data_IF_754694458179
#
_entry.id   IF_754694458179
#
_cell.length_a   1.000
_cell.length_b   1.000
_cell.length_c   1.000
_cell.angle_alpha   90.00
_cell.angle_beta   90.00
_cell.angle_gamma   90.00
#
_symmetry.space_group_name_H-M   'P 1'
#
loop_
_entity.id
_entity.type
_entity.pdbx_description
1 polymer ?
#
# COMPACT_ATOMS: atom_id res chain seq x y z
N UNK A 1 -8.42 -8.66 -11.49
CA UNK A 1 -7.65 -8.27 -12.60
C UNK A 1 -6.08 -9.03 -12.55
N UNK A 2 -5.39 -9.36 -13.29
CA UNK A 2 -4.06 -9.71 -14.21
C UNK A 2 -3.08 -8.78 -13.40
N UNK A 3 -2.63 -9.85 -12.10
CA UNK A 3 -0.83 -8.95 -11.28
C UNK A 3 0.12 -9.73 -12.30
N UNK A 4 1.19 -9.49 -12.52
CA UNK A 4 2.26 -9.37 -12.99
C UNK A 4 3.39 -9.31 -11.54
N UNK A 5 3.08 -10.75 -10.42
CA UNK A 5 3.88 -11.21 -9.40
C UNK A 5 5.36 -12.01 -9.98
N UNK A 6 6.51 -11.36 -9.46
CA UNK A 6 7.44 -12.01 -9.99
C UNK A 6 7.80 -13.30 -8.95
N UNK A 7 7.48 -13.51 -7.71
CA UNK A 7 7.46 -14.71 -6.83
C UNK A 7 6.64 -14.09 -5.13
N UNK A 8 6.19 -15.32 -5.71
CA UNK A 8 4.63 -15.59 -4.21
C UNK A 8 5.25 -15.33 -2.89
N UNK A 9 6.65 -15.87 -2.56
CA UNK A 9 7.65 -16.63 -1.04
C UNK A 9 7.90 -14.98 -1.01
N UNK A 10 8.11 -14.38 -1.44
CA UNK A 10 8.62 -12.70 -1.19
C UNK A 10 7.31 -12.27 -0.33
N UNK A 11 6.09 -12.10 -0.08
CA UNK A 11 5.02 -11.54 0.46
C UNK A 11 4.96 -11.72 2.00
N UNK A 12 5.88 -12.57 2.13
CA UNK A 12 5.67 -12.78 3.96
C UNK A 12 6.44 -12.11 4.22
N UNK A 13 7.83 -11.47 4.04
CA UNK A 13 8.78 -10.88 4.35
C UNK A 13 8.21 -9.21 3.68
N UNK A 14 7.63 -9.04 2.78
CA UNK A 14 6.83 -7.79 2.35
C UNK A 14 6.40 -7.03 3.85
N UNK A 15 5.45 -7.93 4.13
CA UNK A 15 4.41 -7.99 5.40
C UNK A 15 5.19 -7.24 6.36
N UNK A 16 6.30 -8.14 6.60
CA UNK A 16 7.22 -7.84 8.22
C UNK A 16 7.73 -6.26 7.51
N UNK A 17 8.10 -6.02 6.60
CA UNK A 17 8.92 -4.63 6.26
C UNK A 17 7.56 -3.77 6.43
N UNK A 18 6.70 -3.96 5.53
CA UNK A 18 5.72 -3.05 6.00
C UNK A 18 5.14 -2.65 7.29
N UNK A 19 5.33 -3.78 7.96
CA UNK A 19 4.64 -3.76 9.32
C UNK A 19 6.19 -2.50 10.49
N UNK A 20 7.51 -2.94 10.15
CA UNK A 20 8.15 -2.54 10.62
C UNK A 20 7.95 -0.60 9.91
N UNK A 21 8.17 -0.40 8.99
CA UNK A 21 7.95 0.56 8.47
C UNK A 21 6.42 1.39 8.93
N UNK A 22 5.56 0.66 9.53
CA UNK A 22 4.44 1.29 10.14
C UNK A 22 4.76 1.73 11.92
N UNK A 23 5.90 1.15 12.23
CA UNK A 23 6.39 1.82 13.36
C UNK A 23 6.50 3.12 13.12
N UNK A 24 7.53 3.47 11.97
CA UNK A 24 8.26 4.76 12.33
C UNK A 24 7.35 5.87 11.04
N UNK A 25 5.74 5.53 10.76
CA UNK A 25 5.14 6.02 10.37
C UNK A 25 4.17 6.90 11.40
N UNK A 26 4.71 7.56 12.76
CA UNK A 26 3.09 7.33 13.17
C UNK A 26 1.82 8.65 13.25
N UNK A 27 2.34 9.38 12.38
CA UNK A 27 1.39 10.12 11.70
C UNK A 27 0.34 9.38 10.65
N UNK A 28 0.88 8.96 9.79
CA UNK A 28 -0.11 7.68 9.11
C UNK A 28 -1.11 6.94 9.84
N UNK A 29 -0.23 6.15 10.89
CA UNK A 29 -1.36 5.64 11.69
C UNK A 29 -2.12 6.08 12.56
N UNK A 30 -2.18 7.95 12.83
CA UNK A 30 -2.88 8.10 13.41
C UNK A 30 -3.83 8.66 12.74
N UNK A 31 -3.67 8.96 11.51
CA UNK A 31 -4.57 9.42 10.42
C UNK A 31 -5.46 8.33 10.11
N UNK A 32 -4.91 7.29 10.37
CA UNK A 32 -5.77 5.54 9.57
C UNK A 32 -6.67 5.38 11.24
N UNK A 33 -5.90 5.68 12.31
CA UNK A 33 -7.43 5.16 13.03
C UNK A 33 -8.33 5.95 13.17
N UNK A 34 -8.43 7.44 12.87
CA UNK A 34 -9.44 8.55 12.52
C UNK A 34 -10.01 8.05 11.50
N UNK A 35 -9.07 7.64 10.23
CA UNK A 35 -10.07 7.29 9.22
C UNK A 35 -10.96 5.94 9.20
N UNK A 36 -10.38 4.93 10.19
CA UNK A 36 -11.33 3.92 10.75
C UNK A 36 -12.67 4.21 10.90
N UNK A 37 -12.53 5.29 11.98
CA UNK A 37 -14.09 5.82 12.49
C UNK A 37 -14.76 6.50 11.52
N UNK A 38 -14.21 7.73 11.08
CA UNK A 38 -14.91 8.34 10.34
C UNK A 38 -15.32 8.42 8.53
N UNK A 39 -14.55 7.01 8.44
CA UNK A 39 -14.96 7.06 7.21
C UNK A 39 -14.93 7.89 5.97
N UNK A 40 -13.84 8.83 5.61
CA UNK A 40 -13.99 10.27 5.00
C UNK A 40 -13.85 9.85 3.75
N UNK A 41 -13.63 9.22 3.18
CA UNK A 41 -13.15 8.61 1.70
C UNK A 41 -14.50 7.68 0.97
N UNK A 42 -15.56 7.45 1.86
CA UNK A 42 -16.28 6.06 1.45
C UNK A 42 -16.89 6.49 0.29
N UNK A 43 -16.51 5.61 -0.38
CA UNK A 43 -17.11 5.46 -2.18
C UNK A 43 -16.30 6.45 -2.93
N UNK A 44 -15.16 6.43 -2.80
CA UNK A 44 -14.32 7.37 -3.45
C UNK A 44 -13.47 6.29 -4.53
N UNK A 45 -13.16 6.39 -5.45
CA UNK A 45 -11.99 5.87 -6.26
C UNK A 45 -10.81 6.45 -6.41
N UNK A 46 -9.89 6.07 -5.71
CA UNK A 46 -8.40 6.57 -6.23
C UNK A 46 -7.33 6.04 -6.34
N UNK A 47 -6.96 6.77 -7.49
CA UNK A 47 -6.01 6.30 -8.53
C UNK A 47 -4.56 7.35 -8.33
N UNK A 48 -3.62 6.53 -7.65
CA UNK A 48 -2.28 6.95 -7.13
C UNK A 48 -0.99 6.59 -8.27
N UNK A 49 -0.07 7.49 -8.58
CA UNK A 49 1.03 6.50 -9.79
C UNK A 49 1.50 7.13 -8.95
N UNK A 50 2.44 6.28 -8.00
CA UNK A 50 3.64 6.71 -7.14
C UNK A 50 4.89 5.27 -7.06
N UNK A 51 6.42 5.76 -6.20
CA UNK A 51 6.84 4.73 -6.11
C UNK A 51 6.44 3.77 -5.33
N UNK A 52 6.04 2.69 -5.82
CA UNK A 52 6.00 1.40 -4.86
C UNK A 52 7.11 0.95 -3.97
N UNK A 53 6.83 1.53 -2.84
CA UNK A 53 7.65 0.94 -1.58
C UNK A 53 6.59 0.72 -0.27
N UNK A 54 7.03 0.24 1.01
CA UNK A 54 6.78 -0.36 2.00
C UNK A 54 5.83 0.92 3.09
N UNK A 55 6.25 2.30 2.72
CA UNK A 55 6.12 3.41 2.84
C UNK A 55 4.37 3.85 1.79
N UNK A 56 4.59 3.56 0.51
CA UNK A 56 3.78 3.62 0.10
C UNK A 56 2.07 2.96 -0.20
N UNK A 57 3.05 1.33 0.68
CA UNK A 57 1.59 0.42 1.34
C UNK A 57 0.83 0.58 2.76
N UNK A 58 1.62 1.38 3.28
CA UNK A 58 1.05 2.10 4.40
C UNK A 58 -0.14 3.34 4.07
N UNK A 59 0.68 4.03 3.37
CA UNK A 59 -0.39 5.42 2.90
C UNK A 59 -1.91 4.59 1.80
N UNK A 60 -1.31 3.48 1.20
CA UNK A 60 -2.97 3.34 0.54
C UNK A 60 -3.84 2.24 1.29
N UNK A 61 -3.07 1.35 2.43
CA UNK A 61 -3.80 1.07 3.83
C UNK A 61 -4.75 2.39 4.45
N UNK A 62 -4.21 3.26 4.43
CA UNK A 62 -4.61 4.64 5.26
C UNK A 62 -5.79 5.20 4.22
N UNK A 63 -5.76 5.36 2.96
CA UNK A 63 -6.87 5.72 1.98
C UNK A 63 -8.30 4.37 2.22
N UNK A 64 -7.55 2.92 2.19
CA UNK A 64 -8.65 2.06 2.29
C UNK A 64 -9.21 2.39 3.55
N UNK A 65 -8.10 2.78 4.77
CA UNK A 65 -9.09 2.71 6.14
C UNK A 65 -9.95 3.95 6.49
N UNK A 66 -9.51 4.67 5.05
CA UNK A 66 -10.80 5.80 4.96
C UNK A 66 -12.19 5.58 4.59
N UNK A 67 -12.41 4.24 3.66
CA UNK A 67 -13.71 3.81 3.49
C UNK A 67 -12.86 4.32 1.30
N UNK A 68 -11.91 4.31 0.97
CA UNK A 68 -11.58 4.67 -0.82
C UNK A 68 -11.13 3.21 -1.13
N UNK A 69 -11.73 3.21 -2.26
CA UNK A 69 -10.95 2.38 -3.05
C UNK A 69 -10.04 2.41 -3.77
N UNK A 70 -8.50 2.81 -3.21
CA UNK A 70 -7.22 2.97 -3.97
C UNK A 70 -6.68 1.91 -4.78
N UNK A 71 -6.44 2.61 -5.78
CA UNK A 71 -5.75 1.67 -6.96
C UNK A 71 -4.00 2.63 -7.46
N UNK A 72 -3.00 1.38 -7.33
CA UNK A 72 -1.73 1.81 -7.18
C UNK A 72 -0.86 1.31 -8.79
N UNK A 73 -0.68 2.39 -9.33
CA UNK A 73 0.30 1.99 -10.38
C UNK A 73 1.89 2.69 -10.31
N UNK A 74 3.07 1.89 -10.49
CA UNK A 74 4.22 2.49 -10.78
C UNK A 74 4.64 4.18 -11.38
N UNK A 75 5.21 4.46 -10.78
CA UNK A 75 5.53 5.96 -11.68
C UNK A 75 6.75 5.67 -12.44
N UNK A 76 7.74 4.79 -12.30
CA UNK A 76 8.88 4.45 -12.54
C UNK A 76 8.91 2.83 -12.86
N UNK A 77 9.50 2.38 -13.85
CA UNK A 77 9.56 1.09 -14.26
C UNK A 77 10.61 0.63 -13.36
N UNK A 78 11.74 1.51 -13.17
CA UNK A 78 13.06 1.33 -12.00
C UNK A 78 12.91 1.05 -10.95
N UNK A 79 11.91 1.88 -10.72
CA UNK A 79 11.29 1.76 -9.09
C UNK A 79 10.40 1.19 -8.31
N UNK A 80 9.71 0.41 -9.60
CA UNK A 80 9.52 -1.39 -8.49
C UNK A 80 10.32 -1.77 -9.27
N UNK A 81 11.03 -1.67 -7.68
CA UNK A 81 12.35 -2.77 -7.51
C UNK A 81 11.67 -4.23 -7.50
N UNK A 82 11.37 -4.93 -8.39
CA UNK A 82 10.97 -6.53 -8.05
C UNK A 82 12.00 -7.13 -7.30
N UNK A 83 12.93 -6.70 -6.18
CA UNK A 83 13.50 -7.19 -5.22
C UNK A 83 13.20 -6.73 -3.84
N UNK A 84 12.05 -6.04 -3.85
CA UNK A 84 11.36 -5.02 -2.85
C UNK A 84 10.15 -5.70 -2.44
N UNK A 85 9.86 -6.56 -1.77
CA UNK A 85 9.62 -7.82 -1.25
C UNK A 85 7.70 -7.27 -0.89
N UNK A 86 7.86 -5.65 -0.41
CA UNK A 86 6.57 -5.10 0.27
C UNK A 86 6.04 -4.24 -1.31
N UNK A 87 6.66 -4.55 -2.08
CA UNK A 87 6.08 -3.91 -3.68
C UNK A 87 4.63 -5.14 -4.17
N UNK A 88 5.10 -6.08 -4.07
CA UNK A 88 4.63 -7.30 -4.30
C UNK A 88 3.52 -7.61 -3.57
N UNK A 89 3.31 -7.55 -2.05
CA UNK A 89 2.16 -7.92 -1.10
C UNK A 89 1.79 -6.16 -1.97
N UNK A 90 1.69 -5.60 -1.98
CA UNK A 90 0.86 -3.96 -2.22
C UNK A 90 -0.17 -4.38 -3.43
N UNK A 91 0.70 -5.43 -4.31
CA UNK A 91 -0.01 -5.40 -6.00
C UNK A 91 -0.93 -6.43 -5.24
N UNK A 92 -0.93 -7.62 -4.18
CA UNK A 92 -2.24 -7.91 -3.95
C UNK A 92 -3.42 -7.50 -3.15
N UNK A 93 -2.95 -6.68 -2.46
CA UNK A 93 -3.62 -5.88 -1.18
C UNK A 93 -4.92 -4.62 -1.66
N UNK A 94 -4.27 -4.46 -3.16
CA UNK A 94 -4.83 -3.88 -3.66
C UNK A 94 -5.68 -3.26 -4.89
N UNK A 95 -5.39 -4.81 -5.59
CA UNK A 95 -6.18 -5.37 -6.45
C UNK A 95 -7.44 -6.23 -6.75
#
# INVERSE_FOLDING_TARGET
>A
MKYHIKDVKLADKGRKRIEWAAGEMPVLRLIKEEFKKKKPLKGLNIAACLHVTSETAILMQTLKAGGATPYLCASNPLSTQHDDEGSLWISEDFS
#
